data_IF_602653799327
#
_entry.id   IF_602653799327
#
_cell.length_a   1.000
_cell.length_b   1.000
_cell.length_c   1.000
_cell.angle_alpha   90.00
_cell.angle_beta   90.00
_cell.angle_gamma   90.00
#
_symmetry.space_group_name_H-M   'P 1'
#
loop_
_entity.id
_entity.type
_entity.pdbx_description
1 polymer ?
#
# COMPACT_ATOMS: atom_id res chain seq x y z
N UNK A 1 -5.31 -4.77 4.49
CA UNK A 1 -4.13 -5.79 5.13
C UNK A 1 -4.83 -6.95 5.57
N UNK A 2 -5.24 -6.98 7.11
CA UNK A 2 -5.76 -8.58 6.99
C UNK A 2 -6.27 -9.36 6.47
N UNK A 3 -7.19 -8.63 5.40
CA UNK A 3 -8.40 -9.63 4.62
C UNK A 3 -7.44 -10.10 3.10
N UNK A 4 -6.32 -8.88 2.92
CA UNK A 4 -5.14 -9.18 2.05
C UNK A 4 -4.51 -10.54 2.47
N UNK A 5 -3.71 -10.23 3.56
CA UNK A 5 -3.16 -11.14 4.51
C UNK A 5 -3.83 -12.59 4.02
N UNK A 6 -4.91 -12.73 4.70
CA UNK A 6 -5.71 -13.80 4.87
C UNK A 6 -6.16 -14.71 2.91
N UNK A 7 -6.16 -13.90 2.37
CA UNK A 7 -6.78 -14.16 1.06
C UNK A 7 -5.29 -15.08 0.62
N UNK A 8 -4.22 -14.29 0.79
CA UNK A 8 -2.90 -14.26 0.38
C UNK A 8 -2.72 -15.68 0.64
N UNK A 9 -2.36 -16.18 1.95
CA UNK A 9 -2.62 -17.45 2.51
C UNK A 9 -3.69 -18.75 1.83
N UNK A 10 -4.70 -18.13 1.68
CA UNK A 10 -5.70 -19.38 1.22
C UNK A 10 -5.94 -19.47 -0.01
N UNK A 11 -5.25 -18.88 -1.02
CA UNK A 11 -5.28 -18.92 -2.68
C UNK A 11 -4.07 -20.14 -2.72
N UNK A 12 -4.77 -21.66 -3.63
CA UNK A 12 -4.44 -22.18 -4.14
C UNK A 12 -4.17 -22.17 -5.59
N UNK A 13 -4.47 -21.51 -6.03
CA UNK A 13 -4.37 -21.19 -7.70
C UNK A 13 -4.36 -20.12 -8.10
N UNK A 14 -3.50 -20.03 -9.36
CA UNK A 14 -2.95 -18.88 -9.98
C UNK A 14 -4.02 -18.62 -10.46
N UNK A 15 -5.45 -18.64 -10.91
CA UNK A 15 -6.66 -18.05 -11.42
C UNK A 15 -7.07 -16.73 -10.16
N UNK A 16 -6.73 -17.02 -9.11
CA UNK A 16 -6.76 -16.10 -8.02
C UNK A 16 -6.68 -14.96 -7.71
N UNK A 17 -5.08 -15.26 -7.66
CA UNK A 17 -3.76 -13.93 -8.30
C UNK A 17 -4.67 -12.75 -8.98
N UNK A 18 -5.40 -13.43 -10.51
CA UNK A 18 -5.97 -11.92 -11.38
C UNK A 18 -6.47 -10.82 -10.59
N UNK A 19 -7.26 -11.38 -9.17
CA UNK A 19 -8.46 -11.00 -9.05
C UNK A 19 -7.31 -9.61 -7.80
N UNK A 20 -6.26 -9.95 -7.38
CA UNK A 20 -5.78 -9.58 -6.81
C UNK A 20 -5.02 -8.23 -6.97
N UNK A 21 -4.92 -7.57 -7.99
CA UNK A 21 -5.23 -6.27 -8.64
C UNK A 21 -6.07 -4.95 -8.27
N UNK A 22 -7.46 -5.69 -8.25
CA UNK A 22 -8.58 -5.05 -8.67
C UNK A 22 -8.62 -4.42 -7.12
N UNK A 23 -8.77 -6.05 -6.23
CA UNK A 23 -8.75 -5.79 -4.82
C UNK A 23 -8.30 -4.80 -4.24
N UNK A 24 -6.61 -4.64 -4.37
CA UNK A 24 -5.43 -3.76 -3.93
C UNK A 24 -5.87 -2.36 -4.62
N UNK A 25 -7.02 -2.10 -5.66
CA UNK A 25 -7.38 -0.87 -6.03
C UNK A 25 -8.53 -0.58 -5.22
N UNK A 26 -9.56 -1.08 -5.30
CA UNK A 26 -10.85 -1.08 -4.09
C UNK A 26 -10.13 -0.76 -2.74
N UNK A 27 -9.25 -1.13 -2.30
CA UNK A 27 -8.86 -1.13 -0.96
C UNK A 27 -7.81 0.02 -0.75
N UNK A 28 -7.33 0.65 -1.67
CA UNK A 28 -6.88 1.96 -1.64
C UNK A 28 -7.47 3.04 -1.98
N UNK A 29 -8.54 2.88 -2.54
CA UNK A 29 -9.23 3.94 -2.66
C UNK A 29 -10.13 3.68 -1.13
N UNK A 30 -10.89 2.81 -0.58
CA UNK A 30 -11.03 3.16 0.57
C UNK A 30 -10.40 3.65 1.84
N UNK A 31 -9.12 3.44 1.79
CA UNK A 31 -8.19 4.26 2.18
C UNK A 31 -7.97 5.46 2.19
N UNK A 32 -7.95 5.66 0.84
CA UNK A 32 -7.83 7.15 0.60
C UNK A 32 -9.16 8.09 1.10
N UNK A 33 -10.28 7.17 0.96
CA UNK A 33 -10.98 8.06 1.46
C UNK A 33 -11.30 8.13 3.17
N UNK A 34 -11.15 7.29 3.93
CA UNK A 34 -10.81 7.67 4.83
C UNK A 34 -9.89 8.78 5.87
N UNK A 35 -8.66 8.16 4.79
CA UNK A 35 -7.46 9.17 5.03
C UNK A 35 -8.25 10.37 5.13
N UNK A 36 -8.54 10.72 4.06
CA UNK A 36 -9.75 12.31 3.57
C UNK A 36 -10.14 12.45 4.42
N UNK A 37 -11.87 12.04 5.42
CA UNK A 37 -11.99 11.86 6.37
C UNK A 37 -11.87 12.02 7.72
N UNK A 38 -10.46 11.37 7.96
CA UNK A 38 -9.95 11.55 9.31
C UNK A 38 -9.19 13.35 9.40
N UNK A 39 -8.38 13.16 8.01
CA UNK A 39 -8.08 15.24 8.02
C UNK A 39 -9.04 15.68 7.74
N UNK A 40 -10.66 15.25 7.27
CA UNK A 40 -11.39 16.80 7.48
C UNK A 40 -11.75 16.75 9.47
N UNK A 41 -12.08 15.52 9.55
CA UNK A 41 -11.89 16.24 11.24
C UNK A 41 -10.83 16.60 11.76
N UNK A 42 -9.99 16.09 11.39
CA UNK A 42 -8.78 16.95 12.15
C UNK A 42 -8.39 18.13 11.98
N UNK A 43 -8.88 18.89 10.85
CA UNK A 43 -8.88 20.11 10.59
C UNK A 43 -10.08 20.61 11.27
N UNK A 44 -11.34 20.15 10.87
CA UNK A 44 -12.70 21.23 11.47
C UNK A 44 -13.16 20.91 13.06
N UNK A 45 -12.34 20.16 13.34
CA UNK A 45 -13.32 19.72 14.66
C UNK A 45 -12.09 19.60 15.77
N UNK A 46 -10.82 18.99 15.50
CA UNK A 46 -9.49 18.91 16.24
C UNK A 46 -9.60 17.85 16.69
N UNK A 47 -9.95 16.78 16.11
CA UNK A 47 -10.56 15.63 17.08
C UNK A 47 -10.07 14.82 15.62
N UNK A 48 -10.31 13.75 15.54
CA UNK A 48 -9.82 12.39 15.03
C UNK A 48 -10.37 11.17 15.26
N UNK A 49 -10.82 10.90 16.05
CA UNK A 49 -11.71 10.05 16.65
C UNK A 49 -10.43 9.09 17.91
N UNK A 50 -11.35 7.95 18.45
CA UNK A 50 -10.74 7.39 19.98
C UNK A 50 -9.30 6.44 19.45
N UNK A 51 -9.47 6.29 18.19
CA UNK A 51 -8.16 4.94 17.42
C UNK A 51 -6.83 5.95 17.29
N UNK A 52 -7.00 7.05 16.37
CA UNK A 52 -6.37 7.84 15.97
C UNK A 52 -5.87 8.71 17.47
N UNK A 53 -6.19 9.09 17.71
CA UNK A 53 -5.58 9.60 19.96
C UNK A 53 -5.12 8.61 20.40
N UNK A 54 -5.59 7.20 20.23
CA UNK A 54 -4.77 6.51 21.35
C UNK A 54 -3.78 5.80 20.54
N UNK A 55 -3.39 6.12 19.47
CA UNK A 55 -2.39 5.90 18.60
C UNK A 55 -1.30 6.44 18.87
N UNK A 56 -1.61 8.31 18.51
CA UNK A 56 -1.20 9.01 18.45
C UNK A 56 -0.02 9.23 20.12
N UNK A 57 -1.19 9.17 21.19
CA UNK A 57 -0.55 9.29 22.07
C UNK A 57 0.24 8.27 22.75
N UNK A 58 -0.16 6.41 22.01
CA UNK A 58 0.79 5.54 22.73
C UNK A 58 2.23 5.72 22.06
N UNK A 59 2.42 6.23 20.45
CA UNK A 59 3.49 6.57 19.98
C UNK A 59 4.62 8.06 20.73
N UNK A 60 3.82 8.76 21.28
CA UNK A 60 4.12 10.47 21.45
C UNK A 60 4.79 9.37 22.82
N UNK A 61 4.43 9.04 23.82
CA UNK A 61 4.91 8.00 25.02
C UNK A 61 4.86 9.27 25.87
N UNK A 62 4.02 10.17 26.10
CA UNK A 62 4.17 11.30 26.99
C UNK A 62 5.39 12.88 26.23
N UNK A 63 6.15 12.35 25.14
CA UNK A 63 7.16 13.65 24.61
C UNK A 63 6.89 13.19 22.97
N UNK A 64 6.20 14.40 23.10
CA UNK A 64 6.13 14.93 21.67
C UNK A 64 7.37 15.05 20.99
N UNK A 65 8.25 15.11 21.10
CA UNK A 65 9.40 15.17 20.02
C UNK A 65 9.98 13.78 19.56
N UNK A 66 9.51 13.17 20.80
CA UNK A 66 10.33 11.58 20.62
C UNK A 66 9.35 11.22 19.82
N UNK A 67 7.96 11.63 20.25
CA UNK A 67 7.39 10.72 19.11
C UNK A 67 6.78 10.70 17.45
N UNK A 68 7.53 12.67 17.39
CA UNK A 68 7.90 12.80 15.97
C UNK A 68 8.61 11.67 15.35
N UNK A 69 9.88 12.27 16.14
CA UNK A 69 11.57 11.24 15.85
C UNK A 69 10.96 9.92 15.09
N UNK A 70 10.19 8.97 16.10
CA UNK A 70 9.90 7.65 15.98
C UNK A 70 8.74 7.69 14.92
N UNK A 71 7.72 8.32 14.99
CA UNK A 71 6.99 8.42 13.92
C UNK A 71 7.86 8.58 11.88
N UNK A 72 8.55 9.71 12.05
CA UNK A 72 9.43 9.87 11.25
C UNK A 72 10.27 8.61 10.36
N UNK A 73 10.82 8.43 11.46
CA UNK A 73 11.95 7.02 11.24
C UNK A 73 10.78 5.76 10.79
N UNK A 74 9.98 5.47 11.39
CA UNK A 74 8.79 4.26 10.60
C UNK A 74 8.42 4.91 8.93
N UNK A 75 8.12 6.56 9.03
CA UNK A 75 7.17 6.80 7.78
C UNK A 75 8.46 6.78 6.48
N UNK A 76 9.98 7.27 6.97
CA UNK A 76 11.11 6.85 5.98
C UNK A 76 11.28 5.22 5.52
N UNK A 77 11.24 4.64 6.49
CA UNK A 77 11.63 2.95 5.91
C UNK A 77 10.66 2.75 5.54
N UNK A 78 9.17 2.69 5.89
CA UNK A 78 8.26 1.77 5.07
C UNK A 78 8.02 2.51 3.68
N UNK A 79 8.61 3.53 3.70
CA UNK A 79 8.75 4.60 2.07
C UNK A 79 9.43 3.79 0.98
N UNK A 80 10.66 3.58 1.67
CA UNK A 80 12.31 3.81 1.27
C UNK A 80 12.46 2.00 1.06
N UNK A 81 12.21 1.66 2.28
CA UNK A 81 12.55 -0.12 2.64
C UNK A 81 11.36 -0.89 1.46
N UNK A 82 10.24 -0.57 2.39
CA UNK A 82 9.20 -1.41 1.91
C UNK A 82 8.71 -0.84 0.32
N UNK A 83 7.91 -0.06 -0.01
CA UNK A 83 7.70 0.90 -1.06
C UNK A 83 8.38 0.78 -1.97
N UNK A 84 9.46 1.30 -2.12
CA UNK A 84 10.56 1.25 -3.13
C UNK A 84 10.52 -0.19 -3.40
N UNK A 85 11.14 -0.91 -2.08
CA UNK A 85 11.61 -2.34 -1.88
C UNK A 85 11.27 -3.02 -2.69
N UNK A 86 9.67 -3.28 -2.59
CA UNK A 86 8.85 -4.12 -2.96
C UNK A 86 8.41 -3.95 -4.74
N UNK A 87 8.47 -2.65 -5.18
CA UNK A 87 8.01 -1.93 -6.36
C UNK A 87 9.80 -2.66 -7.44
N UNK A 88 11.20 -2.76 -6.78
CA UNK A 88 11.97 -3.38 -7.60
C UNK A 88 11.96 -4.79 -8.12
N UNK A 89 11.11 -5.68 -6.21
CA UNK A 89 10.76 -7.02 -6.36
C UNK A 89 9.99 -7.40 -7.47
N UNK A 90 9.20 -6.23 -7.61
CA UNK A 90 7.70 -6.79 -8.42
C UNK A 90 8.49 -6.65 -9.98
N UNK A 91 8.95 -5.82 -10.14
CA UNK A 91 9.34 -5.35 -11.47
C UNK A 91 10.34 -6.71 -12.00
N UNK A 92 11.46 -6.95 -10.97
CA UNK A 92 12.33 -8.07 -11.44
C UNK A 92 11.33 -9.74 -11.76
N UNK A 93 10.69 -9.50 -10.54
CA UNK A 93 9.52 -10.80 -11.27
C UNK A 93 8.75 -11.15 -12.19
N UNK A 94 8.38 -9.57 -12.61
CA UNK A 94 7.54 -9.49 -13.83
C UNK A 94 8.69 -9.82 -14.88
N UNK A 95 9.66 -9.25 -14.86
CA UNK A 95 10.77 -9.15 -16.14
C UNK A 95 10.94 -10.56 -16.25
N UNK A 96 11.67 -11.22 -15.09
CA UNK A 96 11.81 -12.67 -15.20
C UNK A 96 10.65 -13.54 -15.95
N UNK A 97 9.86 -13.60 -15.46
CA UNK A 97 8.19 -14.34 -15.77
C UNK A 97 8.28 -14.10 -17.50
N UNK A 98 8.32 -12.92 -17.69
CA UNK A 98 8.22 -12.37 -18.92
C UNK A 98 9.63 -13.05 -19.56
N UNK A 99 10.45 -12.91 -20.09
CA UNK A 99 11.67 -13.44 -20.24
C UNK A 99 11.77 -14.95 -20.39
N UNK A 100 11.32 -15.46 -19.53
CA UNK A 100 10.90 -16.78 -19.72
C UNK A 100 9.79 -16.95 -20.71
N UNK A 101 9.23 -16.63 -21.27
CA UNK A 101 7.83 -17.09 -21.72
C UNK A 101 8.41 -17.10 -23.17
N UNK A 102 9.21 -16.90 -24.10
CA UNK A 102 9.69 -18.10 -25.01
C UNK A 102 10.03 -19.27 -24.57
N UNK A 103 10.54 -19.56 -23.70
CA UNK A 103 11.35 -20.79 -23.16
C UNK A 103 10.01 -21.82 -23.32
N UNK A 104 9.11 -21.63 -22.54
CA UNK A 104 7.79 -22.23 -21.86
C UNK A 104 7.13 -22.31 -23.40
N UNK A 105 6.79 -21.73 -24.66
CA UNK A 105 6.29 -21.47 -25.48
C UNK A 105 6.86 -22.82 -26.58
N UNK A 106 7.74 -22.49 -26.60
CA UNK A 106 9.30 -23.80 -27.16
C UNK A 106 9.08 -25.11 -26.55
N UNK A 107 8.92 -25.06 -25.50
CA UNK A 107 9.06 -26.10 -24.25
C UNK A 107 7.54 -26.73 -24.93
N UNK A 108 6.20 -26.01 -25.23
CA UNK A 108 4.81 -26.50 -25.83
C UNK A 108 5.08 -27.01 -27.06
N UNK A 109 5.81 -26.38 -27.85
CA UNK A 109 5.88 -26.75 -29.55
C UNK A 109 6.58 -28.15 -29.49
N UNK A 110 7.62 -28.10 -28.62
CA UNK A 110 8.33 -29.47 -28.65
C UNK A 110 7.69 -30.67 -28.08
N UNK A 111 6.90 -30.55 -27.47
CA UNK A 111 6.09 -31.52 -27.19
C UNK A 111 4.79 -32.28 -27.09
N UNK A 112 4.47 -30.93 -28.04
CA UNK A 112 3.28 -31.45 -28.99
C UNK A 112 4.39 -32.00 -30.51
N UNK A 113 5.19 -31.66 -30.94
CA UNK A 113 6.15 -32.55 -32.18
C UNK A 113 6.59 -33.62 -31.53
N UNK A 114 6.99 -33.69 -30.36
CA UNK A 114 7.39 -35.19 -30.17
C UNK A 114 6.19 -36.28 -29.71
N UNK A 115 5.08 -35.78 -29.76
CA UNK A 115 3.44 -36.08 -29.66
C UNK A 115 3.18 -37.15 -27.70
N UNK A 116 4.09 -36.15 -27.14
CA UNK A 116 3.85 -36.24 -25.72
C UNK A 116 2.28 -35.64 -25.02
N UNK A 117 2.10 -34.36 -26.08
CA UNK A 117 0.89 -33.75 -26.15
C UNK A 117 -0.18 -33.75 -27.11
N UNK A 118 -1.03 -33.59 -27.23
CA UNK A 118 -2.54 -33.27 -28.39
C UNK A 118 -2.36 -32.32 -28.44
N UNK A 119 -3.61 -31.51 -29.55
CA UNK A 119 -3.33 -30.49 -30.14
C UNK A 119 -4.39 -29.62 -28.81
N UNK A 120 -5.20 -30.09 -27.99
CA UNK A 120 -6.21 -29.58 -27.49
C UNK A 120 -5.51 -29.05 -26.64
N UNK A 121 -4.74 -30.07 -25.32
CA UNK A 121 -3.54 -29.74 -24.52
C UNK A 121 -2.72 -28.62 -24.54
N UNK A 122 -1.86 -28.64 -25.62
CA UNK A 122 -1.08 -27.54 -26.63
C UNK A 122 -1.93 -26.20 -26.43
N UNK A 123 -3.28 -26.22 -26.62
CA UNK A 123 -3.89 -24.85 -26.87
C UNK A 123 -4.37 -24.31 -25.48
N UNK A 124 -4.61 -25.73 -24.36
CA UNK A 124 -4.68 -25.42 -22.93
C UNK A 124 -3.63 -24.70 -22.48
N UNK A 125 -2.78 -25.36 -22.51
CA UNK A 125 -1.51 -24.36 -21.89
C UNK A 125 -0.74 -23.20 -22.38
N UNK A 126 -1.36 -23.11 -23.88
CA UNK A 126 -1.27 -21.79 -24.48
C UNK A 126 -1.35 -20.80 -23.52
N UNK A 127 -3.51 -20.92 -23.72
CA UNK A 127 -4.01 -20.07 -22.84
C UNK A 127 -3.42 -19.83 -21.50
N UNK A 128 -3.04 -21.08 -20.30
CA UNK A 128 -2.79 -20.44 -19.11
C UNK A 128 -1.09 -19.72 -19.34
N UNK A 129 -0.71 -19.38 -20.11
CA UNK A 129 0.61 -18.94 -20.25
C UNK A 129 0.50 -17.35 -20.77
N UNK A 130 -0.88 -17.18 -21.50
CA UNK A 130 -0.87 -16.04 -21.80
C UNK A 130 -1.89 -15.22 -20.41
N UNK A 131 -2.56 -15.90 -19.90
CA UNK A 131 -2.82 -15.52 -18.86
C UNK A 131 -1.90 -15.26 -17.82
N UNK A 132 -1.06 -16.03 -17.54
CA UNK A 132 0.37 -16.10 -16.39
C UNK A 132 0.74 -14.53 -17.31
N UNK A 133 1.46 -14.43 -18.05
CA UNK A 133 1.51 -12.96 -19.16
C UNK A 133 1.14 -11.83 -18.63
N UNK A 134 -0.62 -11.83 -18.45
CA UNK A 134 -1.19 -10.80 -18.33
C UNK A 134 -1.16 -10.33 -16.87
N UNK A 135 -1.33 -11.55 -16.04
CA UNK A 135 -1.32 -11.77 -14.73
C UNK A 135 0.25 -10.80 -14.41
N UNK A 136 1.15 -11.01 -14.72
CA UNK A 136 2.66 -10.26 -14.30
C UNK A 136 2.60 -9.13 -14.81
N UNK A 137 1.71 -8.63 -15.65
CA UNK A 137 2.10 -7.13 -16.37
C UNK A 137 1.20 -6.26 -15.75
N UNK A 138 0.37 -6.82 -14.99
CA UNK A 138 -0.83 -6.35 -14.16
C UNK A 138 -0.29 -6.16 -12.55
N UNK A 139 0.73 -7.12 -12.07
CA UNK A 139 1.38 -7.25 -10.77
C UNK A 139 2.33 -6.22 -10.89
N UNK A 140 3.18 -5.93 -12.13
CA UNK A 140 4.11 -4.64 -12.36
C UNK A 140 3.54 -3.27 -11.92
N UNK A 141 2.05 -3.28 -12.92
CA UNK A 141 1.03 -2.30 -12.47
C UNK A 141 0.63 -1.60 -11.21
N UNK A 142 0.06 -2.92 -11.01
CA UNK A 142 -0.37 -2.77 -9.13
C UNK A 142 0.45 -2.15 -8.15
N UNK A 143 1.94 -2.74 -8.55
CA UNK A 143 2.80 -2.14 -7.66
C UNK A 143 3.14 -1.12 -7.42
N UNK A 144 3.27 -0.21 -9.02
CA UNK A 144 3.49 0.75 -9.18
C UNK A 144 2.40 2.06 -8.33
N UNK A 145 1.43 1.40 -8.85
CA UNK A 145 0.14 2.18 -7.38
C UNK A 145 0.57 2.47 -6.43
N UNK A 146 1.04 1.08 -5.62
CA UNK A 146 1.58 0.89 -4.18
C UNK A 146 2.36 2.14 -3.90
N UNK A 147 2.91 2.07 -4.73
CA UNK A 147 4.47 3.77 -4.78
C UNK A 147 3.65 4.84 -4.77
N UNK A 148 2.73 5.48 -5.46
CA UNK A 148 2.17 6.19 -5.43
C UNK A 148 1.17 6.53 -4.02
N UNK A 149 0.40 5.88 -3.57
CA UNK A 149 -0.39 5.67 -2.29
C UNK A 149 0.83 6.16 -1.38
N UNK A 150 2.46 5.53 -1.69
CA UNK A 150 2.87 5.93 -0.01
C UNK A 150 3.73 7.10 -0.16
N UNK A 151 3.63 7.65 -1.17
CA UNK A 151 3.89 9.26 -1.59
C UNK A 151 2.60 10.25 -1.06
N UNK A 152 1.52 9.80 -1.54
CA UNK A 152 0.34 10.02 -1.04
C UNK A 152 0.04 10.65 0.58
N UNK A 153 0.53 9.60 1.22
CA UNK A 153 0.59 9.22 2.97
C UNK A 153 1.66 9.87 3.24
N UNK A 154 2.42 10.37 2.73
CA UNK A 154 3.48 11.40 2.83
C UNK A 154 3.37 12.64 2.99
N UNK A 155 2.50 13.08 2.15
CA UNK A 155 1.79 14.30 1.45
C UNK A 155 0.56 15.09 2.44
N UNK A 156 -0.34 13.92 2.83
CA UNK A 156 -1.10 13.87 4.35
C UNK A 156 -0.47 14.30 5.02
N UNK A 157 0.21 13.69 5.52
CA UNK A 157 1.54 14.19 7.25
C UNK A 157 1.70 15.52 7.07
N UNK A 158 2.51 15.98 6.04
CA UNK A 158 2.61 17.08 5.67
C UNK A 158 1.23 18.45 5.75
N UNK A 159 0.60 18.17 5.30
CA UNK A 159 -1.02 18.98 4.88
C UNK A 159 -1.40 19.27 6.70
N UNK A 160 -1.54 17.86 6.58
CA UNK A 160 -2.40 17.73 8.51
C UNK A 160 -1.58 18.85 9.53
N UNK A 161 -0.58 18.34 9.46
CA UNK A 161 0.65 19.31 10.10
C UNK A 161 0.78 20.74 9.88
N UNK A 162 0.66 21.12 8.44
CA UNK A 162 0.54 22.53 8.27
C UNK A 162 -0.32 23.41 7.86
N UNK A 163 -1.70 22.22 7.63
CA UNK A 163 -3.27 22.92 7.59
C UNK A 163 -3.74 22.90 8.88
N UNK A 164 -3.28 21.86 9.67
CA UNK A 164 -3.90 21.87 11.11
C UNK A 164 -3.30 23.16 12.12
N UNK A 165 -1.75 23.08 12.16
CA UNK A 165 -1.34 24.52 12.44
C UNK A 165 -2.03 26.08 12.12
N UNK A 166 -2.40 26.14 10.72
CA UNK A 166 -2.83 27.11 10.44
C UNK A 166 -4.26 27.42 10.49
N UNK A 167 -5.07 26.34 11.24
CA UNK A 167 -6.22 26.10 11.26
C UNK A 167 -6.51 26.47 13.09
N UNK A 168 -5.52 26.00 13.86
CA UNK A 168 -5.65 25.81 14.77
C UNK A 168 -4.89 27.44 15.36
N UNK A 169 -4.18 28.42 15.15
CA UNK A 169 -3.86 29.40 15.16
C UNK A 169 -4.56 30.20 14.67
N UNK A 170 -5.05 30.00 12.87
CA UNK A 170 -5.95 31.59 12.67
C UNK A 170 -7.41 31.18 13.04
N UNK A 171 -8.26 29.97 12.99
CA UNK A 171 -9.42 29.87 13.45
C UNK A 171 -9.87 29.53 14.80
N UNK A 172 -8.92 28.52 15.51
CA UNK A 172 -8.92 28.24 16.94
C UNK A 172 -8.62 29.33 18.06
N UNK A 173 -7.89 29.88 17.69
CA UNK A 173 -6.93 31.22 18.66
C UNK A 173 -6.13 30.44 19.09
N UNK A 174 -5.30 28.91 18.54
CA UNK A 174 -4.89 28.24 20.19
C UNK A 174 -2.86 28.83 19.66
N UNK A 175 -2.34 29.29 21.27
CA UNK A 175 -0.52 29.36 21.29
C UNK A 175 -0.26 28.27 19.80
N UNK A 176 0.61 28.90 20.01
CA UNK A 176 1.60 28.54 18.93
C UNK A 176 2.39 26.53 19.00
N UNK A 177 2.59 26.58 20.46
CA UNK A 177 3.27 25.26 21.53
C UNK A 177 1.96 24.32 21.45
N UNK A 178 0.56 24.99 21.81
CA UNK A 178 -0.11 24.16 22.18
C UNK A 178 -0.80 23.38 20.61
N UNK A 179 -1.35 24.61 19.16
CA UNK A 179 -1.29 24.02 18.01
C UNK A 179 -0.50 22.73 17.61
N UNK A 180 0.95 23.32 18.08
CA UNK A 180 2.20 22.18 17.33
C UNK A 180 1.53 21.18 17.98
N UNK A 181 1.11 21.25 19.65
CA UNK A 181 1.63 19.39 20.31
C UNK A 181 -0.07 18.67 19.87
N UNK A 182 -1.03 19.94 19.53
CA UNK A 182 -2.43 18.78 19.41
C UNK A 182 -2.37 18.14 17.87
N UNK A 183 -2.01 19.10 16.94
CA UNK A 183 -2.05 18.56 15.93
C UNK A 183 -0.92 17.75 14.82
N UNK A 184 -0.08 17.70 16.30
CA UNK A 184 1.32 16.80 16.13
C UNK A 184 0.75 15.08 16.64
N UNK A 185 0.22 15.20 17.36
CA UNK A 185 0.15 13.81 18.11
C UNK A 185 -1.64 13.29 16.72
N UNK A 186 -2.17 14.18 16.61
CA UNK A 186 -3.31 13.96 15.57
C UNK A 186 -2.65 13.50 13.91
N UNK A 187 -1.19 14.38 13.85
CA UNK A 187 -1.00 13.61 12.56
C UNK A 187 -0.28 12.60 12.26
N UNK A 188 0.74 12.33 14.05
CA UNK A 188 1.20 11.16 14.11
C UNK A 188 0.18 9.82 13.94
N UNK A 189 -0.86 10.50 15.23
CA UNK A 189 -1.93 9.10 15.05
C UNK A 189 -2.63 8.92 13.78
N UNK A 190 -2.70 9.46 12.64
CA UNK A 190 -3.23 9.35 11.54
C UNK A 190 -2.29 8.49 10.81
N UNK A 191 -1.52 9.22 10.94
CA UNK A 191 -0.20 7.96 10.08
C UNK A 191 -0.03 6.76 10.62
N UNK A 192 0.03 6.54 11.59
CA UNK A 192 -0.12 5.46 12.50
C UNK A 192 -0.77 4.39 12.29
N UNK A 193 -2.19 4.70 12.10
CA UNK A 193 -3.37 3.87 11.84
C UNK A 193 -3.08 3.56 9.96
N UNK A 194 -3.06 4.25 9.53
CA UNK A 194 -2.53 4.32 7.99
C UNK A 194 -1.34 3.28 7.74
N UNK A 195 -0.69 2.82 8.34
CA UNK A 195 0.43 2.35 8.51
C UNK A 195 0.32 1.00 9.01
N UNK A 196 -0.82 0.26 10.33
CA UNK A 196 -1.35 -0.81 10.33
C UNK A 196 -1.14 -1.74 9.11
N UNK A 197 -2.09 -1.10 8.08
CA UNK A 197 -2.32 -2.54 6.78
C UNK A 197 -1.21 -2.81 6.53
N UNK A 198 0.26 -2.28 5.99
CA UNK A 198 1.37 -1.96 5.18
C UNK A 198 2.37 -3.15 6.45
N UNK A 199 2.39 -2.97 7.75
CA UNK A 199 3.06 -3.84 8.89
C UNK A 199 2.08 -4.96 8.50
N UNK A 200 1.33 -5.02 8.14
CA UNK A 200 0.73 -6.91 8.24
C UNK A 200 0.32 -7.17 6.58
N UNK A 201 0.86 -6.89 5.97
CA UNK A 201 1.17 -7.14 4.79
C UNK A 201 2.59 -7.64 4.40
#
# INVERSE_FOLDING_TARGET
GVVMLLVSIYIASIVDISVFPSLLLITTLFRLALSIATTRMILLEGHAGAIINTFGNMVAGGNLVVGLVVFLIITVVQFIVIAKGAERVAEVAARFSLDAMPGKQLSIDSDLRSGLIDKDEAKRRRRLLEMESKLNGNLDGAMKFVKGDAIAGIIIVVINLLGGLAVGMLQNGMDFGAAVQKYSILTIGDGMVMQIPALLA
#
